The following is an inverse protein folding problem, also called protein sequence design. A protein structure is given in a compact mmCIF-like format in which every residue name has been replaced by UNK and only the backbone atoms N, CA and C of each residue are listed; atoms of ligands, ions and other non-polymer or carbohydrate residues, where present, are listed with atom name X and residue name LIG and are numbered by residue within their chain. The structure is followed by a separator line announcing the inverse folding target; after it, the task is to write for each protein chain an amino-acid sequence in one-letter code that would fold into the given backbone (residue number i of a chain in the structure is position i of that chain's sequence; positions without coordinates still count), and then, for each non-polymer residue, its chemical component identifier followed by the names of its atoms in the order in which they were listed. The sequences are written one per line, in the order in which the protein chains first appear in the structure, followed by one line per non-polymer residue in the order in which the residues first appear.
data_IF_810067211108
#
_entry.id   IF_810067211108
#
_cell.length_a   1.000
_cell.length_b   1.000
_cell.length_c   1.000
_cell.angle_alpha   90.00
_cell.angle_beta   90.00
_cell.angle_gamma   90.00
#
_symmetry.space_group_name_H-M   'P 1'
#
loop_
_entity.id
_entity.type
_entity.pdbx_description
1 polymer ?
#
# COMPACT_ATOMS: atom_id res chain seq x y z
N UNK A 1 -30.77 43.93 -16.70
CA UNK A 1 -30.88 42.67 -16.95
C UNK A 1 -29.45 42.28 -17.39
N UNK A 2 -28.70 43.07 -18.38
CA UNK A 2 -27.92 42.12 -19.30
C UNK A 2 -26.55 41.90 -18.16
N UNK A 3 -26.31 43.09 -17.82
CA UNK A 3 -25.07 43.42 -16.62
C UNK A 3 -24.68 42.14 -15.90
N UNK A 4 -26.13 42.05 -15.08
CA UNK A 4 -26.13 40.97 -14.08
C UNK A 4 -25.72 39.89 -14.18
N UNK A 5 -26.29 39.10 -15.67
CA UNK A 5 -26.08 37.82 -16.29
C UNK A 5 -24.29 38.14 -16.73
N UNK A 6 -23.82 38.76 -17.31
CA UNK A 6 -22.40 38.87 -17.52
C UNK A 6 -21.30 38.50 -16.00
N UNK A 7 -21.85 39.56 -14.97
CA UNK A 7 -21.31 39.40 -13.56
C UNK A 7 -21.24 37.83 -13.16
N UNK A 8 -22.16 36.70 -13.30
CA UNK A 8 -22.84 35.71 -13.10
C UNK A 8 -22.11 34.61 -13.82
N UNK A 9 -21.94 34.94 -14.98
CA UNK A 9 -21.05 34.12 -15.63
C UNK A 9 -19.52 34.08 -15.64
N UNK A 10 -19.18 35.59 -15.18
CA UNK A 10 -17.88 35.59 -15.22
C UNK A 10 -17.24 35.47 -14.25
N UNK A 11 -18.05 34.78 -12.57
CA UNK A 11 -17.57 34.34 -11.54
C UNK A 11 -17.80 33.01 -11.80
N UNK A 12 -18.69 32.56 -12.56
CA UNK A 12 -18.88 30.92 -12.67
C UNK A 12 -17.40 30.48 -13.39
N UNK A 13 -16.82 31.40 -14.46
CA UNK A 13 -15.90 30.82 -15.15
C UNK A 13 -14.47 31.25 -14.04
N UNK A 14 -14.51 31.93 -13.60
CA UNK A 14 -13.19 32.27 -12.40
C UNK A 14 -12.91 30.84 -11.43
N UNK A 15 -14.41 30.84 -10.49
CA UNK A 15 -14.46 30.04 -10.00
C UNK A 15 -14.07 28.27 -11.08
N UNK A 16 -14.42 27.98 -12.22
CA UNK A 16 -14.34 26.79 -12.80
C UNK A 16 -12.83 26.74 -12.83
N UNK A 17 -11.97 27.54 -13.54
CA UNK A 17 -10.56 27.86 -13.46
C UNK A 17 -9.68 27.68 -11.97
N UNK A 18 -10.54 28.06 -11.17
CA UNK A 18 -9.49 27.93 -9.73
C UNK A 18 -10.27 26.48 -9.27
N UNK A 19 -11.12 25.47 -9.31
CA UNK A 19 -11.52 24.20 -9.47
C UNK A 19 -10.88 23.26 -9.98
N UNK A 20 -10.59 23.35 -11.75
CA UNK A 20 -10.09 22.35 -12.47
C UNK A 20 -8.55 21.82 -12.04
N UNK A 21 -7.32 22.46 -11.27
CA UNK A 21 -5.95 22.06 -11.21
C UNK A 21 -6.89 21.16 -10.00
N UNK A 22 -7.45 21.64 -9.10
CA UNK A 22 -7.67 20.95 -8.14
C UNK A 22 -8.45 19.46 -7.98
N UNK A 23 -8.86 19.56 -9.28
CA UNK A 23 -9.90 18.11 -9.83
C UNK A 23 -9.11 17.54 -10.08
N UNK A 24 -8.27 17.94 -11.50
CA UNK A 24 -6.92 17.49 -11.58
C UNK A 24 -6.12 16.85 -10.95
N UNK A 25 -5.63 17.48 -9.87
CA UNK A 25 -4.58 17.11 -9.46
C UNK A 25 -5.37 15.53 -8.44
N UNK A 26 -6.43 15.78 -7.61
CA UNK A 26 -7.17 14.99 -6.82
C UNK A 26 -7.63 13.41 -7.75
N UNK A 27 -7.78 13.58 -9.57
CA UNK A 27 -8.06 12.71 -10.57
C UNK A 27 -6.84 11.99 -11.25
N UNK A 28 -5.72 12.90 -11.07
CA UNK A 28 -4.38 12.40 -11.28
C UNK A 28 -4.01 10.77 -11.26
N UNK A 29 -3.94 10.51 -9.97
CA UNK A 29 -3.79 9.11 -9.70
C UNK A 29 -4.85 8.67 -10.08
N UNK A 30 -5.73 8.71 -10.54
CA UNK A 30 -7.62 7.60 -10.98
C UNK A 30 -6.35 7.10 -12.17
N UNK A 31 -6.34 8.72 -13.41
CA UNK A 31 -6.32 8.53 -14.47
C UNK A 31 -4.54 8.18 -15.12
N UNK A 32 -3.97 7.68 -13.73
CA UNK A 32 -2.74 7.58 -14.27
C UNK A 32 -3.27 5.37 -14.68
N UNK A 33 -3.30 5.42 -15.93
CA UNK A 33 -4.10 3.54 -16.14
C UNK A 33 -3.14 2.78 -15.14
N UNK A 34 -3.33 2.04 -14.82
CA UNK A 34 -2.78 0.50 -14.68
C UNK A 34 -1.30 0.14 -15.49
N UNK A 35 0.21 0.44 -15.42
CA UNK A 35 0.64 0.34 -16.10
C UNK A 35 0.99 -1.40 -16.24
N UNK A 36 1.37 -1.83 -17.61
CA UNK A 36 1.66 -3.34 -17.79
C UNK A 36 2.28 -3.31 -16.23
N UNK A 37 3.28 -2.97 -15.78
CA UNK A 37 3.97 -3.33 -14.63
C UNK A 37 2.80 -3.60 -13.51
N UNK A 38 2.13 -2.82 -13.49
CA UNK A 38 1.08 -3.24 -12.07
C UNK A 38 -0.47 -4.24 -12.29
N UNK A 39 -0.71 -4.23 -13.46
CA UNK A 39 -1.48 -5.52 -13.64
C UNK A 39 -0.82 -6.54 -13.37
N UNK A 40 0.55 -6.86 -14.17
CA UNK A 40 1.42 -8.12 -14.28
C UNK A 40 2.02 -8.37 -11.91
N UNK A 41 1.97 -7.43 -11.78
CA UNK A 41 1.87 -7.42 -10.11
C UNK A 41 0.86 -7.78 -9.37
N UNK A 42 -0.15 -7.43 -10.19
CA UNK A 42 -1.67 -7.58 -9.19
C UNK A 42 -2.40 -9.02 -9.61
N UNK A 43 -1.64 -9.64 -10.97
CA UNK A 43 -1.65 -10.87 -11.20
C UNK A 43 -0.76 -12.14 -10.67
N UNK A 44 0.34 -11.14 -10.36
CA UNK A 44 1.19 -12.43 -9.49
C UNK A 44 0.69 -11.86 -7.70
N UNK A 45 0.65 -11.17 -7.20
CA UNK A 45 -0.06 -11.40 -5.98
C UNK A 45 -1.35 -12.24 -5.83
N UNK A 46 -2.36 -12.23 -6.52
CA UNK A 46 -3.45 -13.61 -7.00
C UNK A 46 -3.06 -14.78 -6.67
N UNK A 47 -2.12 -15.10 -7.89
CA UNK A 47 -1.28 -16.30 -7.86
C UNK A 47 -0.37 -16.59 -6.95
N UNK A 48 -0.30 -15.87 -5.99
CA UNK A 48 0.89 -15.92 -4.65
C UNK A 48 0.00 -16.38 -3.60
N UNK A 49 -1.38 -15.47 -3.67
CA UNK A 49 -1.92 -15.55 -2.12
C UNK A 49 -3.14 -16.83 -2.54
N UNK A 50 -3.57 -17.31 -1.23
CA UNK A 50 -4.91 -17.90 -1.04
C UNK A 50 -6.51 -17.03 -0.94
N UNK A 51 -7.30 -17.15 -1.02
CA UNK A 51 -8.02 -16.40 -1.58
C UNK A 51 -8.99 -15.63 -0.08
N UNK A 52 -8.83 -16.41 1.25
CA UNK A 52 -8.92 -16.40 2.49
C UNK A 52 -7.65 -14.73 2.54
N UNK A 53 -6.25 -14.68 2.39
CA UNK A 53 -5.49 -13.62 2.36
C UNK A 53 -5.71 -12.76 1.54
N UNK A 54 -6.31 -12.92 0.05
CA UNK A 54 -5.99 -11.88 -0.61
C UNK A 54 -7.71 -11.13 -0.18
N UNK A 55 -8.50 -11.77 0.22
CA UNK A 55 -9.67 -11.28 0.96
C UNK A 55 -9.18 -10.34 2.28
N UNK A 56 -8.68 -10.61 2.93
CA UNK A 56 -7.84 -10.08 3.87
C UNK A 56 -7.17 -9.00 3.66
N UNK A 57 -6.14 -9.00 3.25
CA UNK A 57 -5.77 -7.71 2.54
C UNK A 57 -6.69 -6.78 1.86
N UNK A 58 -7.61 -7.03 1.10
CA UNK A 58 -8.40 -6.13 0.32
C UNK A 58 -9.03 -5.29 1.42
N UNK A 59 -9.89 -6.04 2.66
CA UNK A 59 -10.61 -5.80 3.27
C UNK A 59 -9.96 -4.70 4.31
N UNK A 60 -8.84 -5.18 5.06
CA UNK A 60 -7.98 -4.77 6.33
C UNK A 60 -7.12 -4.40 6.11
N UNK A 61 -6.61 -4.20 4.84
CA UNK A 61 -5.45 -2.93 4.41
C UNK A 61 -4.00 -3.78 4.88
N UNK A 62 -3.98 -5.00 5.06
CA UNK A 62 -2.85 -5.69 5.82
C UNK A 62 -2.48 -7.72 5.37
N UNK A 63 -1.59 -8.07 4.87
CA UNK A 63 -1.76 -9.14 4.92
C UNK A 63 -1.00 -10.22 6.69
N UNK A 64 -1.50 -10.82 6.92
CA UNK A 64 -1.11 -11.72 8.05
C UNK A 64 -0.35 -12.81 7.50
N UNK A 65 1.29 -13.02 7.91
CA UNK A 65 1.83 -14.00 7.82
C UNK A 65 2.60 -14.72 9.10
N UNK A 66 2.30 -15.76 8.96
CA UNK A 66 2.58 -16.39 10.59
C UNK A 66 3.90 -16.77 10.26
N UNK A 67 5.00 -16.41 11.50
CA UNK A 67 6.54 -16.86 11.50
C UNK A 67 6.48 -18.42 10.84
N UNK A 68 7.33 -18.78 10.33
CA UNK A 68 7.69 -20.18 9.95
C UNK A 68 8.63 -21.13 11.48
N UNK A 69 9.27 -19.91 11.83
CA UNK A 69 10.21 -19.90 13.32
C UNK A 69 9.69 -19.95 14.77
N UNK A 70 8.61 -18.72 15.05
CA UNK A 70 8.20 -18.86 15.73
C UNK A 70 6.75 -19.28 15.88
N UNK A 71 6.07 -19.46 16.75
CA UNK A 71 4.63 -19.62 16.80
C UNK A 71 3.68 -18.93 16.84
N UNK A 72 4.34 -18.21 17.97
CA UNK A 72 3.34 -16.93 18.70
C UNK A 72 3.28 -15.43 17.57
N UNK A 73 4.44 -15.91 16.83
CA UNK A 73 4.65 -14.79 15.53
C UNK A 73 4.06 -14.25 14.47
N UNK A 74 3.17 -13.31 14.43
CA UNK A 74 2.79 -12.81 13.08
C UNK A 74 3.21 -11.46 12.41
N UNK A 75 3.19 -11.91 11.08
CA UNK A 75 3.93 -10.15 10.25
C UNK A 75 2.65 -9.95 9.58
N UNK A 76 2.41 -8.14 9.88
CA UNK A 76 1.61 -7.80 8.92
C UNK A 76 2.11 -6.92 8.31
N UNK A 77 1.87 -7.23 7.12
CA UNK A 77 2.68 -6.63 6.14
C UNK A 77 1.54 -5.94 5.20
N UNK A 78 1.50 -4.50 5.37
CA UNK A 78 0.81 -3.59 4.47
C UNK A 78 0.61 -3.80 3.16
N UNK A 79 -0.53 -3.00 2.48
CA UNK A 79 -1.17 -3.73 1.50
C UNK A 79 -0.57 -2.70 0.19
N UNK A 80 -0.04 -1.26 0.91
CA UNK A 80 0.96 0.02 0.40
C UNK A 80 2.19 0.07 0.95
N UNK A 81 3.55 0.62 0.48
CA UNK A 81 4.78 0.85 0.80
C UNK A 81 3.99 1.27 2.59
N UNK A 82 5.11 0.72 3.65
CA UNK A 82 4.87 1.02 4.96
C UNK A 82 6.04 -0.09 5.73
N UNK A 83 6.34 0.09 6.96
CA UNK A 83 6.54 -0.63 7.72
C UNK A 83 5.55 -1.92 8.24
N UNK A 84 6.74 -3.33 7.95
CA UNK A 84 6.15 -4.50 8.68
C UNK A 84 5.56 -4.41 9.93
N UNK A 85 4.61 -4.63 10.59
CA UNK A 85 4.40 -4.92 12.47
C UNK A 85 5.11 -6.61 12.46
N UNK A 86 5.60 -6.72 13.60
CA UNK A 86 5.99 -7.71 14.25
C UNK A 86 4.60 -7.74 15.12
N UNK A 87 3.74 -8.96 15.35
CA UNK A 87 3.13 -9.31 16.51
C UNK A 87 3.22 -10.03 17.11
N UNK A 88 3.67 -10.45 18.39
CA UNK A 88 3.63 -11.33 19.26
C UNK A 88 2.76 -11.21 20.44
N UNK A 89 1.73 -12.66 20.58
CA UNK A 89 1.07 -12.62 21.42
C UNK A 89 -0.12 -11.48 21.66
N UNK A 90 -0.42 -11.31 20.45
CA UNK A 90 -1.59 -9.87 19.94
C UNK A 90 -1.19 -8.93 20.02
N UNK A 91 0.20 -8.72 20.76
CA UNK A 91 0.71 -7.08 20.36
C UNK A 91 1.76 -6.66 19.63
N UNK A 92 1.55 -5.40 18.84
CA UNK A 92 2.95 -4.90 17.95
C UNK A 92 4.14 -4.58 18.93
N UNK A 93 4.91 -5.77 18.69
CA UNK A 93 5.91 -5.76 19.69
C UNK A 93 7.43 -4.50 18.76
N UNK A 94 7.34 -4.44 17.68
CA UNK A 94 8.43 -4.09 16.85
C UNK A 94 7.59 -3.68 15.04
N UNK A 95 8.53 -2.84 14.45
CA UNK A 95 8.40 -2.45 13.01
C UNK A 95 9.76 -2.89 12.43
N UNK A 96 9.05 -3.67 11.32
CA UNK A 96 10.27 -4.03 10.42
C UNK A 96 10.11 -2.84 8.86
N UNK A 97 11.32 -2.54 8.79
CA UNK A 97 11.54 -1.84 7.50
C UNK A 97 12.42 -2.39 6.13
N UNK A 98 12.06 -3.09 5.52
CA UNK A 98 13.37 -3.79 4.12
C UNK A 98 11.99 -3.44 2.97
N UNK A 99 12.91 -2.71 1.98
CA UNK A 99 12.65 -1.95 1.00
C UNK A 99 13.71 -2.70 -0.89
N UNK A 100 12.88 -3.08 -1.64
CA UNK A 100 14.13 -2.94 -2.91
C UNK A 100 14.84 -1.79 -3.30
N UNK A 101 15.85 -2.38 -3.69
CA UNK A 101 16.75 -1.06 -4.04
C UNK A 101 15.79 -0.20 -5.63
N UNK A 102 14.88 -1.22 -6.58
CA UNK A 102 14.68 -0.24 -7.25
C UNK A 102 12.99 0.05 -6.63
N UNK A 103 12.16 0.82 -7.48
CA UNK A 103 10.82 0.87 -6.98
C UNK A 103 10.08 -0.19 -7.75
N UNK A 104 9.76 -0.88 -6.94
CA UNK A 104 8.76 -2.20 -7.22
C UNK A 104 7.64 -1.54 -7.44
N UNK A 105 6.20 -1.86 -8.18
CA UNK A 105 4.86 -1.95 -7.52
C UNK A 105 4.38 -2.34 -6.78
N UNK A 106 3.23 -1.87 -5.91
CA UNK A 106 3.04 -2.20 -4.47
C UNK A 106 2.86 -3.62 -4.39
N UNK A 107 1.73 -4.11 -5.62
CA UNK A 107 1.62 -5.82 -5.31
C UNK A 107 2.89 -6.44 -5.12
N UNK A 108 3.61 -5.85 -6.08
CA UNK A 108 5.26 -7.11 -5.81
C UNK A 108 5.92 -6.90 -4.81
N UNK A 109 5.75 -5.25 -3.82
CA UNK A 109 6.19 -5.21 -2.49
C UNK A 109 6.08 -6.18 -1.63
N UNK A 110 4.82 -6.66 -1.84
CA UNK A 110 3.50 -7.21 -0.33
C UNK A 110 4.29 -8.97 -0.95
N UNK A 111 4.16 -9.24 -2.26
CA UNK A 111 5.01 -10.43 -2.85
C UNK A 111 6.39 -10.80 -1.76
N UNK A 112 7.17 -9.96 -2.20
CA UNK A 112 8.36 -10.11 -1.71
C UNK A 112 8.72 -10.08 -0.25
N UNK A 113 7.79 -9.32 0.79
CA UNK A 113 7.60 -9.88 1.86
C UNK A 113 7.42 -11.25 2.18
N UNK A 114 6.36 -11.19 1.23
CA UNK A 114 5.50 -12.68 1.87
C UNK A 114 6.17 -14.15 1.50
N UNK A 115 7.47 -13.87 0.45
CA UNK A 115 8.23 -15.08 -0.34
C UNK A 115 9.43 -14.61 0.99
N UNK A 116 9.95 -13.38 1.37
CA UNK A 116 11.11 -13.59 2.15
C UNK A 116 10.60 -14.06 3.83
N UNK A 117 9.79 -14.06 4.31
CA UNK A 117 9.29 -14.47 5.29
C UNK A 117 8.71 -16.00 5.22
N UNK A 118 8.43 -16.31 4.38
CA UNK A 118 7.58 -18.02 4.53
C UNK A 118 9.10 -18.88 3.86
N UNK A 119 10.10 -18.17 3.29
CA UNK A 119 11.17 -19.22 2.16
C UNK A 119 12.47 -18.78 3.43
N UNK A 120 12.77 -17.79 3.86
CA UNK A 120 13.92 -17.90 4.60
C UNK A 120 13.76 -16.42 5.67
N UNK A 121 13.38 -16.82 6.61
CA UNK A 121 12.82 -15.30 7.93
C UNK A 121 13.82 -14.83 8.20
N UNK A 122 15.12 -16.06 8.48
CA UNK A 122 16.26 -15.85 9.33
C UNK A 122 16.92 -14.16 8.66
N UNK A 123 16.94 -14.15 6.70
CA UNK A 123 17.42 -13.56 5.98
C UNK A 123 16.56 -12.33 5.81
N UNK A 124 15.31 -12.55 6.00
CA UNK A 124 14.73 -11.10 6.54
C UNK A 124 14.39 -10.29 7.45
N UNK A 125 14.79 -11.17 8.66
CA UNK A 125 14.94 -9.89 9.73
C UNK A 125 16.46 -9.85 10.03
N UNK A 126 17.30 -10.30 9.11
CA UNK A 126 19.08 -10.06 8.85
C UNK A 126 18.65 -8.61 8.27
N UNK A 127 18.18 -8.49 7.07
CA UNK A 127 18.11 -7.04 6.16
C UNK A 127 17.55 -6.47 6.77
N UNK A 128 15.95 -6.72 7.33
CA UNK A 128 15.20 -5.64 7.79
C UNK A 128 15.92 -4.77 9.25
N UNK A 129 15.86 -3.44 9.19
CA UNK A 129 15.69 -2.47 10.01
C UNK A 129 14.34 -2.68 11.17
N UNK A 130 14.98 -2.57 12.13
CA UNK A 130 14.22 -2.73 13.55
C UNK A 130 14.17 -1.94 14.16
N UNK A 131 12.82 -1.60 14.56
CA UNK A 131 12.45 -0.08 15.25
C UNK A 131 11.52 -1.03 16.55
N UNK A 132 11.65 -0.49 17.33
CA UNK A 132 10.67 -1.11 18.60
C UNK A 132 9.38 -0.52 19.41
N UNK A 133 8.92 -1.05 19.50
CA UNK A 133 7.81 -0.29 19.74
C UNK A 133 7.60 -0.06 21.17
N UNK A 134 7.90 1.23 21.54
CA UNK A 134 7.47 1.45 22.77
C UNK A 134 6.43 2.42 23.10
N UNK A 135 5.94 1.27 24.70
CA UNK A 135 4.68 1.50 25.14
C UNK A 135 4.41 2.93 25.32
#
# INVERSE_FOLDING_TARGET
MMISQVLTALCWIVIALAISPIVWLILQPYFKGWSRAERRAADLLRDTLTPEQFRQLTWRGYLEIPSPTEPQRVYRVPKAKGYVQVIENGRAIMRLCLQPVECLPDADVVVLHKLMIEANEETYLQKANKYLCVE
#
